data_IF_006718955407
#
_entry.id   IF_006718955407
#
_cell.length_a   1.000
_cell.length_b   1.000
_cell.length_c   1.000
_cell.angle_alpha   90.00
_cell.angle_beta   90.00
_cell.angle_gamma   90.00
#
_symmetry.space_group_name_H-M   'P 1'
#
loop_
_entity.id
_entity.type
_entity.pdbx_description
1 polymer ?
#
# COMPACT_ATOMS: atom_id res chain seq x y z
N UNK A 1 -8.73 -23.04 13.55
CA UNK A 1 -9.33 -21.84 12.52
C UNK A 1 -10.94 -22.76 12.20
N UNK A 2 -12.10 -22.49 12.28
CA UNK A 2 -13.23 -22.90 11.86
C UNK A 2 -13.65 -22.63 10.63
N UNK A 3 -14.37 -24.00 9.59
CA UNK A 3 -14.26 -25.05 8.68
C UNK A 3 -15.09 -23.33 8.13
N UNK A 4 -16.04 -23.21 8.68
CA UNK A 4 -17.23 -21.97 8.40
C UNK A 4 -16.96 -20.60 8.44
N UNK A 5 -15.65 -20.47 9.04
CA UNK A 5 -15.07 -18.57 8.87
C UNK A 5 -14.11 -19.11 7.64
N UNK A 6 -13.97 -19.73 6.94
CA UNK A 6 -13.07 -20.23 5.54
C UNK A 6 -13.46 -20.27 4.35
N UNK A 7 -14.64 -20.91 4.34
CA UNK A 7 -15.94 -21.34 3.24
C UNK A 7 -16.61 -19.96 2.79
N UNK A 8 -16.72 -19.23 4.16
CA UNK A 8 -17.41 -17.72 3.72
C UNK A 8 -16.61 -16.65 2.94
N UNK A 9 -15.39 -17.12 2.96
CA UNK A 9 -14.51 -16.08 2.06
C UNK A 9 -14.55 -15.61 0.85
N UNK A 10 -14.68 -16.91 0.07
CA UNK A 10 -14.54 -17.35 -1.67
C UNK A 10 -15.18 -18.58 -1.54
N UNK A 11 -15.71 -18.94 -2.63
CA UNK A 11 -16.30 -20.06 -3.32
C UNK A 11 -15.42 -21.02 -3.41
N UNK A 12 -14.32 -20.90 -3.80
CA UNK A 12 -12.84 -21.58 -3.91
C UNK A 12 -12.35 -22.31 -2.92
N UNK A 13 -12.41 -21.14 -1.67
CA UNK A 13 -12.25 -21.93 0.09
C UNK A 13 -13.66 -22.84 0.20
N UNK A 14 -14.91 -22.47 -0.36
CA UNK A 14 -15.97 -23.64 0.27
C UNK A 14 -15.72 -25.02 -0.62
N UNK A 15 -15.43 -24.94 -1.73
CA UNK A 15 -15.44 -25.86 -2.62
C UNK A 15 -14.19 -26.56 -1.94
N UNK A 16 -12.80 -25.97 -2.03
CA UNK A 16 -11.44 -26.72 -1.03
C UNK A 16 -12.42 -27.14 0.20
N UNK A 17 -12.75 -26.36 0.84
CA UNK A 17 -13.06 -27.12 2.24
C UNK A 17 -14.21 -28.11 2.83
N UNK A 18 -15.40 -28.20 1.61
CA UNK A 18 -16.24 -28.80 1.62
C UNK A 18 -16.80 -29.76 0.36
N UNK A 19 -15.88 -29.80 -0.75
CA UNK A 19 -15.75 -30.86 -1.40
C UNK A 19 -14.91 -32.10 -1.33
N UNK A 20 -15.73 -33.48 -1.26
CA UNK A 20 -15.19 -34.53 -0.95
C UNK A 20 -14.22 -35.57 -2.06
N UNK A 21 -14.11 -34.74 -2.92
CA UNK A 21 -13.25 -35.32 -3.93
C UNK A 21 -11.91 -34.66 -3.73
N UNK A 22 -11.73 -33.78 -2.54
CA UNK A 22 -10.28 -33.13 -2.34
C UNK A 22 -9.91 -34.12 -1.17
N UNK A 23 -8.46 -34.59 -0.91
CA UNK A 23 -7.86 -35.18 0.06
C UNK A 23 -8.22 -34.59 1.45
N UNK A 24 -8.08 -33.22 1.54
CA UNK A 24 -7.90 -32.33 2.13
C UNK A 24 -8.99 -32.24 3.14
N UNK A 25 -10.45 -32.04 2.61
CA UNK A 25 -11.55 -31.98 2.96
C UNK A 25 -12.10 -33.50 3.61
N UNK A 26 -11.66 -34.38 3.28
CA UNK A 26 -12.31 -35.52 3.89
C UNK A 26 -10.90 -35.88 5.17
N UNK A 27 -9.87 -35.27 5.04
CA UNK A 27 -8.61 -35.30 6.65
C UNK A 27 -9.43 -34.34 7.00
N UNK A 28 -9.61 -33.19 6.89
CA UNK A 28 -9.96 -32.00 7.48
C UNK A 28 -9.01 -31.04 7.74
N UNK A 29 -8.02 -31.44 7.32
CA UNK A 29 -6.17 -31.14 7.39
C UNK A 29 -6.07 -30.44 5.79
N UNK A 30 -5.72 -28.99 5.69
CA UNK A 30 -5.25 -29.10 4.46
C UNK A 30 -3.48 -27.98 4.87
N UNK A 31 -2.62 -28.40 3.88
CA UNK A 31 -0.89 -28.01 3.77
C UNK A 31 -0.79 -26.87 2.98
N UNK A 32 -0.59 -25.87 3.10
CA UNK A 32 -0.25 -25.01 2.17
C UNK A 32 1.55 -24.41 2.07
N UNK A 33 2.07 -25.23 1.61
CA UNK A 33 3.91 -25.36 1.55
C UNK A 33 4.21 -24.04 1.22
N UNK A 34 2.92 -23.24 0.12
CA UNK A 34 3.49 -21.99 -0.72
C UNK A 34 2.93 -20.58 0.19
N UNK A 35 2.22 -20.92 1.14
CA UNK A 35 1.75 -19.62 1.78
C UNK A 35 2.88 -19.93 2.78
N UNK A 36 3.36 -18.73 3.64
CA UNK A 36 4.27 -18.48 4.29
C UNK A 36 3.60 -17.99 5.08
N UNK A 37 4.27 -18.32 6.75
CA UNK A 37 3.24 -17.71 8.17
C UNK A 37 2.77 -16.33 8.40
N UNK A 38 3.44 -15.55 8.05
CA UNK A 38 2.74 -14.17 8.01
C UNK A 38 1.46 -13.67 6.97
N UNK A 39 1.82 -14.09 5.68
CA UNK A 39 0.58 -14.07 4.68
C UNK A 39 -0.71 -14.90 5.63
N UNK A 40 -0.53 -16.18 6.10
CA UNK A 40 -1.54 -16.97 6.61
C UNK A 40 -2.06 -16.55 7.82
N UNK A 41 -1.51 -15.98 8.88
CA UNK A 41 -1.93 -15.49 9.91
C UNK A 41 -2.44 -14.43 9.88
N UNK A 42 -2.04 -13.40 8.60
CA UNK A 42 -2.74 -12.01 7.99
C UNK A 42 -4.48 -12.46 7.62
N UNK A 43 -3.99 -13.50 6.81
CA UNK A 43 -5.65 -14.35 6.00
C UNK A 43 -6.47 -14.36 7.44
N UNK A 44 -6.29 -14.99 8.80
CA UNK A 44 -6.65 -15.39 9.42
C UNK A 44 -7.50 -14.39 10.26
N UNK A 45 -6.44 -13.47 10.40
CA UNK A 45 -6.97 -11.88 11.12
C UNK A 45 -7.87 -11.62 10.32
N UNK A 46 -8.25 -11.72 9.30
CA UNK A 46 -9.06 -10.76 8.14
C UNK A 46 -10.36 -12.18 7.95
N UNK A 47 -10.13 -12.88 8.04
CA UNK A 47 -11.23 -13.81 7.70
C UNK A 47 -11.92 -13.59 9.37
N UNK A 48 -11.77 -13.54 10.60
CA UNK A 48 -12.38 -13.72 11.47
C UNK A 48 -12.74 -11.69 11.71
N UNK A 49 -12.23 -10.84 11.19
CA UNK A 49 -12.84 -9.59 11.70
C UNK A 49 -12.73 -8.76 10.64
N UNK A 50 -12.54 -9.32 9.69
CA UNK A 50 -12.52 -8.25 8.23
C UNK A 50 -11.97 -7.45 8.10
N UNK A 51 -10.48 -7.72 8.68
CA UNK A 51 -9.75 -6.41 8.44
C UNK A 51 -8.61 -7.25 8.59
N UNK A 52 -7.27 -6.53 8.61
CA UNK A 52 -6.03 -7.11 8.93
C UNK A 52 -5.03 -5.54 9.47
N UNK A 53 -3.98 -5.74 10.52
CA UNK A 53 -3.14 -4.66 10.72
C UNK A 53 -2.41 -4.64 9.72
N UNK A 54 -2.32 -3.00 9.43
CA UNK A 54 -1.15 -2.26 8.76
C UNK A 54 0.08 -3.00 9.35
N UNK A 55 0.86 -3.42 8.78
CA UNK A 55 2.59 -3.55 9.59
C UNK A 55 2.96 -2.15 9.18
N UNK A 56 3.57 -1.74 10.86
CA UNK A 56 4.10 -0.24 11.06
C UNK A 56 2.63 0.49 12.13
N UNK A 57 2.12 -0.31 12.28
CA UNK A 57 0.76 0.17 13.83
C UNK A 57 0.79 -0.89 14.63
N UNK A 58 2.10 -1.78 14.73
CA UNK A 58 1.80 -2.46 15.73
C UNK A 58 2.73 -1.98 17.23
N UNK A 59 3.72 -1.39 16.54
CA UNK A 59 5.05 -0.33 17.37
C UNK A 59 4.36 0.55 18.09
N UNK A 60 2.98 1.13 17.00
CA UNK A 60 2.20 2.46 17.76
C UNK A 60 1.20 2.10 18.63
N UNK A 61 0.44 0.65 18.76
CA UNK A 61 -0.30 0.18 20.05
C UNK A 61 0.74 0.73 21.65
N UNK A 62 1.75 -0.27 21.48
CA UNK A 62 2.91 -0.11 22.17
C UNK A 62 3.25 1.35 22.84
N UNK A 63 3.69 2.22 22.31
CA UNK A 63 3.59 3.57 22.17
C UNK A 63 2.67 4.91 22.74
N UNK A 64 1.29 4.18 22.29
CA UNK A 64 -0.27 4.72 22.81
C UNK A 64 -0.16 4.53 23.69
N UNK A 65 0.08 3.19 24.33
CA UNK A 65 -0.04 2.60 25.43
C UNK A 65 0.70 3.01 26.60
N UNK A 66 1.72 3.44 26.31
CA UNK A 66 2.95 4.13 27.10
C UNK A 66 2.73 5.84 27.29
N UNK A 67 1.96 6.45 26.39
CA UNK A 67 1.53 7.88 26.18
C UNK A 67 0.38 7.82 27.13
N UNK A 68 -0.46 7.07 26.86
CA UNK A 68 -1.94 7.09 27.34
C UNK A 68 -2.08 6.85 28.98
N UNK A 69 -0.74 5.68 28.88
CA UNK A 69 -0.89 5.87 30.93
C UNK A 69 -0.09 7.24 31.76
N UNK A 70 0.88 7.72 30.88
CA UNK A 70 1.05 8.77 31.50
C UNK A 70 0.61 10.39 31.39
N UNK A 71 -0.46 10.23 30.37
CA UNK A 71 -1.70 11.46 30.75
C UNK A 71 -2.40 11.23 31.48
N UNK A 72 -2.86 10.18 31.77
CA UNK A 72 -3.98 9.76 33.06
C UNK A 72 -2.80 10.71 34.73
N UNK A 73 -2.58 11.14 34.31
CA UNK A 73 -1.84 11.82 35.93
C UNK A 73 -1.84 13.08 35.53
N UNK A 74 -2.07 14.26 34.88
CA UNK A 74 -2.28 15.77 34.95
C UNK A 74 -2.93 16.16 33.86
N UNK A 75 -4.34 16.37 34.80
CA UNK A 75 -4.99 18.17 34.51
C UNK A 75 -5.30 18.02 35.79
N UNK A 76 -5.43 19.13 36.62
CA UNK A 76 -6.25 20.44 35.93
C UNK A 76 -5.60 21.42 36.96
N UNK A 77 -5.35 22.69 36.01
CA UNK A 77 -5.64 24.17 36.64
C UNK A 77 -5.92 25.02 35.78
N UNK A 78 -7.31 25.33 34.70
CA UNK A 78 -7.42 26.54 35.16
C UNK A 78 -7.27 28.06 34.35
N UNK A 79 -8.27 28.54 33.53
CA UNK A 79 -8.62 29.91 33.44
C UNK A 79 -8.43 30.38 31.98
N UNK A 80 -8.91 30.86 31.57
CA UNK A 80 -8.88 33.11 31.31
C UNK A 80 -8.80 33.17 29.77
N UNK A 81 -9.42 33.19 28.67
CA UNK A 81 -9.81 34.63 28.12
C UNK A 81 -9.33 35.74 27.18
N UNK A 82 -9.66 36.01 26.32
CA UNK A 82 -9.46 37.26 25.56
C UNK A 82 -9.48 36.92 23.94
N UNK A 83 -10.81 37.48 22.95
CA UNK A 83 -11.07 38.96 23.03
C UNK A 83 -10.15 38.85 21.59
N UNK A 84 -11.00 39.44 20.37
CA UNK A 84 -10.93 40.59 18.89
C UNK A 84 -9.77 41.39 18.66
N UNK A 85 -9.16 41.20 17.83
CA UNK A 85 -9.91 42.35 16.56
C UNK A 85 -8.69 42.43 15.27
N UNK A 86 -8.80 42.54 13.93
CA UNK A 86 -8.19 43.53 13.31
C UNK A 86 -8.45 42.88 11.90
N UNK A 87 -9.26 43.38 10.85
CA UNK A 87 -9.48 44.25 10.29
C UNK A 87 -8.12 44.80 9.56
N UNK A 88 -8.43 44.18 7.42
CA UNK A 88 -7.51 45.48 6.64
C UNK A 88 -8.51 44.90 5.65
N UNK A 89 -9.08 45.98 4.75
CA UNK A 89 -9.87 46.23 3.54
C UNK A 89 -9.36 45.57 2.04
N UNK A 90 -10.03 44.70 1.01
CA UNK A 90 -9.36 44.13 -0.09
C UNK A 90 -10.69 44.90 -1.04
N UNK A 91 -10.65 45.55 -1.75
CA UNK A 91 -11.28 46.12 -3.29
C UNK A 91 -11.50 44.97 -4.49
N UNK A 92 -12.25 44.81 -4.83
CA UNK A 92 -12.74 43.92 -6.04
C UNK A 92 -11.89 43.75 -7.47
N UNK A 93 -10.90 43.26 -7.72
CA UNK A 93 -9.74 43.01 -8.66
C UNK A 93 -10.68 42.68 -9.78
N UNK A 94 -10.73 43.32 -11.24
CA UNK A 94 -11.25 43.03 -12.19
C UNK A 94 -10.78 42.00 -12.76
N UNK A 95 -11.64 41.31 -13.12
CA UNK A 95 -11.41 39.90 -14.34
C UNK A 95 -10.73 40.37 -15.40
N UNK A 96 -9.89 40.00 -15.28
CA UNK A 96 -8.73 39.80 -17.06
C UNK A 96 -9.63 38.53 -17.46
N UNK A 97 -10.16 38.17 -18.28
CA UNK A 97 -9.81 36.86 -18.95
C UNK A 97 -8.94 36.35 -19.51
N UNK A 98 -8.16 35.43 -19.21
CA UNK A 98 -6.92 34.70 -19.64
C UNK A 98 -7.58 33.62 -20.82
N UNK A 99 -7.04 33.58 -21.92
CA UNK A 99 -7.09 32.90 -23.35
C UNK A 99 -7.19 31.30 -22.38
N UNK A 100 -7.49 30.24 -23.42
CA UNK A 100 -7.59 29.20 -22.74
C UNK A 100 -6.04 28.36 -22.53
N UNK A 101 -5.64 28.38 -21.55
CA UNK A 101 -3.77 28.19 -20.93
C UNK A 101 -4.24 26.45 -21.28
N UNK A 102 -3.12 25.74 -21.87
CA UNK A 102 -3.19 24.72 -22.21
C UNK A 102 -3.39 23.98 -20.66
N UNK A 103 -4.01 23.22 -20.83
CA UNK A 103 -4.08 22.20 -19.06
C UNK A 103 -3.15 21.42 -18.98
N UNK A 104 -2.06 21.85 -18.38
CA UNK A 104 -1.16 21.36 -17.78
C UNK A 104 -1.52 20.12 -17.10
N UNK A 105 -1.46 18.66 -17.88
CA UNK A 105 -1.62 17.74 -17.13
C UNK A 105 -1.16 17.35 -15.85
N UNK A 106 -2.12 16.72 -14.57
CA UNK A 106 -1.96 16.72 -13.53
C UNK A 106 -0.57 16.02 -13.01
N UNK A 107 -0.13 16.70 -12.47
CA UNK A 107 1.49 16.11 -12.06
C UNK A 107 1.18 14.81 -11.95
N UNK A 108 1.57 13.50 -12.34
CA UNK A 108 1.81 11.84 -12.24
C UNK A 108 1.60 11.15 -10.90
N UNK A 109 2.48 12.32 -10.26
CA UNK A 109 2.53 11.40 -8.21
C UNK A 109 1.29 11.91 -8.05
N UNK A 110 0.45 13.14 -8.17
CA UNK A 110 -0.54 13.57 -7.78
C UNK A 110 -1.56 12.74 -7.98
N UNK A 111 -1.56 12.52 -9.46
CA UNK A 111 -2.68 11.51 -9.96
C UNK A 111 -2.98 9.67 -9.65
N UNK A 112 -1.63 9.69 -9.26
CA UNK A 112 -1.10 8.40 -8.31
C UNK A 112 -1.78 8.43 -7.12
N UNK A 113 -1.74 9.51 -6.52
CA UNK A 113 -2.60 9.23 -5.11
C UNK A 113 -4.09 9.35 -5.08
N UNK A 114 -4.31 10.16 -5.85
CA UNK A 114 -5.65 10.48 -6.19
C UNK A 114 -6.33 9.04 -6.60
N UNK A 115 -5.44 8.02 -7.49
CA UNK A 115 -6.05 6.73 -7.83
C UNK A 115 -6.19 5.83 -6.80
N UNK A 116 -4.74 5.83 -6.17
CA UNK A 116 -4.85 4.68 -4.58
C UNK A 116 -6.27 5.76 -3.72
N UNK A 117 -6.50 6.84 -3.76
CA UNK A 117 -7.39 7.09 -2.54
C UNK A 117 -8.39 6.29 -3.07
N UNK A 118 -9.05 6.77 -4.19
CA UNK A 118 -10.14 6.71 -4.74
C UNK A 118 -10.42 4.52 -4.49
N UNK A 119 -9.04 4.28 -4.93
CA UNK A 119 -9.71 2.47 -4.94
C UNK A 119 -9.80 2.25 -3.54
N UNK A 120 -10.10 2.53 -2.23
CA UNK A 120 -10.60 2.25 -1.18
C UNK A 120 -11.69 1.84 -0.96
N UNK A 121 -11.57 0.41 -0.64
CA UNK A 121 -12.52 -0.76 -0.22
C UNK A 121 -13.61 -0.05 0.72
N UNK A 122 -14.70 -0.62 0.24
CA UNK A 122 -16.15 -0.46 0.48
C UNK A 122 -16.14 -0.87 2.10
N UNK A 123 -16.71 0.28 3.28
CA UNK A 123 -17.16 -0.41 4.67
C UNK A 123 -14.99 -0.02 5.25
N UNK A 124 -14.33 -0.22 4.94
CA UNK A 124 -13.00 0.42 5.39
C UNK A 124 -13.38 1.73 5.71
N UNK A 125 -13.55 1.80 6.86
CA UNK A 125 -13.82 3.19 8.25
C UNK A 125 -12.49 3.59 8.93
N UNK A 126 -11.74 4.31 9.25
CA UNK A 126 -10.93 5.04 9.64
C UNK A 126 -11.20 5.07 11.04
N UNK A 127 -10.12 4.36 12.08
CA UNK A 127 -8.85 4.97 11.94
C UNK A 127 -7.73 4.42 11.94
N UNK A 128 -7.35 3.62 10.92
CA UNK A 128 -6.26 2.58 10.39
C UNK A 128 -5.34 4.51 9.83
N UNK A 129 -4.06 4.82 10.88
CA UNK A 129 -3.57 6.25 11.03
C UNK A 129 -2.78 5.93 9.43
N UNK A 130 -2.39 7.17 8.97
CA UNK A 130 -1.29 7.53 8.02
C UNK A 130 0.02 6.27 8.43
N UNK A 131 -0.04 5.49 7.01
CA UNK A 131 1.30 4.43 7.08
C UNK A 131 2.12 5.88 7.21
N UNK A 132 2.79 5.55 8.83
CA UNK A 132 4.38 6.62 9.48
C UNK A 132 5.28 4.86 8.54
N UNK A 133 6.00 5.94 8.34
CA UNK A 133 7.45 4.71 7.44
C UNK A 133 8.74 5.39 8.78
N UNK A 134 8.61 4.46 9.84
CA UNK A 134 9.80 4.89 11.35
C UNK A 134 11.46 4.73 10.22
N UNK A 135 12.34 5.54 10.73
CA UNK A 135 13.81 4.67 10.96
C UNK A 135 14.03 3.57 11.38
N UNK A 136 13.73 2.62 10.59
CA UNK A 136 14.80 1.14 11.21
C UNK A 136 13.43 0.34 10.44
N UNK A 137 12.62 0.60 9.82
CA UNK A 137 11.14 -0.26 9.23
C UNK A 137 11.44 -0.68 8.11
N UNK A 138 11.93 -2.24 8.13
CA UNK A 138 12.18 -2.82 6.95
C UNK A 138 10.77 -2.55 6.04
N UNK A 139 10.29 -1.67 5.01
CA UNK A 139 9.62 -0.92 4.01
C UNK A 139 9.91 -2.61 3.43
N UNK A 140 10.87 -2.92 3.00
CA UNK A 140 10.60 -3.97 1.47
C UNK A 140 9.88 -5.14 2.14
N UNK A 141 9.94 -5.73 3.18
CA UNK A 141 9.14 -6.59 4.35
C UNK A 141 7.72 -5.94 4.06
N UNK A 142 7.29 -5.14 4.21
CA UNK A 142 5.84 -4.68 4.00
C UNK A 142 5.23 -4.49 2.99
N UNK A 143 5.80 -4.23 2.26
CA UNK A 143 5.82 -4.28 0.58
C UNK A 143 5.17 -5.73 0.45
N UNK A 144 6.02 -6.38 -0.27
CA UNK A 144 6.42 -7.93 -0.26
C UNK A 144 5.18 -8.43 0.64
N UNK A 145 4.93 -8.05 1.78
CA UNK A 145 4.09 -8.76 2.56
C UNK A 145 2.73 -8.70 2.01
N UNK A 146 2.10 -7.08 1.96
CA UNK A 146 0.89 -6.60 0.72
C UNK A 146 0.54 -7.35 -0.14
N UNK A 147 1.93 -7.34 -1.24
CA UNK A 147 1.86 -8.31 -2.50
C UNK A 147 1.70 -9.80 -1.81
N UNK A 148 2.17 -10.40 -1.07
CA UNK A 148 1.94 -11.80 -1.20
C UNK A 148 0.18 -12.28 -0.96
N UNK A 149 0.04 -11.28 0.42
CA UNK A 149 -1.43 -11.13 0.39
C UNK A 149 -2.09 -10.77 -0.78
N UNK A 150 -2.14 -10.06 -1.13
CA UNK A 150 -2.80 -9.73 -2.73
C UNK A 150 -2.48 -11.11 -3.29
N UNK A 151 -1.66 -11.57 -3.60
CA UNK A 151 -1.56 -13.22 -4.53
C UNK A 151 -2.09 -14.43 -3.81
N UNK A 152 -2.12 -14.39 -2.35
CA UNK A 152 -2.79 -15.48 -1.95
C UNK A 152 -4.63 -14.59 -2.20
N UNK A 153 -4.47 -14.21 -2.06
CA UNK A 153 -6.62 -13.35 -2.11
C UNK A 153 -6.71 -14.14 -3.34
N UNK A 154 -5.97 -13.39 -4.71
CA UNK A 154 -6.08 -13.72 -5.89
C UNK A 154 -6.43 -15.10 -6.01
N UNK A 155 -5.58 -15.80 -5.90
CA UNK A 155 -5.38 -17.47 -5.60
C UNK A 155 -6.93 -17.74 -5.59
N UNK A 156 -7.73 -17.79 -4.52
CA UNK A 156 -8.21 -17.82 -3.91
C UNK A 156 -9.97 -17.02 -3.75
N UNK A 157 -9.58 -16.30 -4.90
CA UNK A 157 -10.77 -15.49 -5.16
C UNK A 157 -11.18 -14.61 -4.17
N UNK A 158 -10.64 -13.98 -3.14
CA UNK A 158 -11.24 -13.50 -2.01
C UNK A 158 -11.68 -11.41 -2.09
N UNK A 159 -12.14 -11.38 -3.47
CA UNK A 159 -11.95 -10.19 -3.56
C UNK A 159 -11.79 -8.65 -2.81
N UNK A 160 -12.43 -8.72 -1.74
CA UNK A 160 -12.08 -7.82 -0.36
C UNK A 160 -11.14 -7.98 0.13
N UNK A 161 -10.31 -9.13 0.41
CA UNK A 161 -8.92 -9.08 1.03
C UNK A 161 -7.62 -8.40 -0.41
N UNK A 162 -8.04 -8.66 -1.71
CA UNK A 162 -7.40 -8.28 -2.62
C UNK A 162 -7.41 -6.97 -2.75
N UNK A 163 -9.07 -6.16 -2.53
CA UNK A 163 -9.05 -4.64 -2.41
C UNK A 163 -8.33 -3.98 -1.71
N UNK A 164 -8.03 -4.85 -0.02
CA UNK A 164 -7.32 -4.30 1.37
C UNK A 164 -6.34 -4.37 0.64
N UNK A 165 -5.31 -5.29 0.36
CA UNK A 165 -4.26 -5.75 0.20
C UNK A 165 -3.35 -4.44 -1.17
N UNK A 166 -3.96 -4.30 -1.98
CA UNK A 166 -4.05 -3.39 -3.19
C UNK A 166 -3.75 -2.41 -2.57
N UNK A 167 -4.77 -1.88 -1.66
CA UNK A 167 -4.87 -0.59 -1.09
C UNK A 167 -3.87 0.20 -0.27
N UNK A 168 -3.68 -0.78 1.07
CA UNK A 168 -2.61 -0.86 2.24
C UNK A 168 -1.16 -0.60 0.98
N UNK A 169 -1.28 -1.15 0.10
CA UNK A 169 0.25 -1.18 -0.76
C UNK A 169 0.37 0.09 -1.13
N UNK A 170 -0.42 0.34 -1.85
CA UNK A 170 -0.74 1.69 -2.73
C UNK A 170 -0.07 2.84 -1.17
N UNK A 171 -1.11 2.58 -0.21
CA UNK A 171 -0.58 3.56 0.71
C UNK A 171 0.63 3.87 1.57
N UNK A 172 1.42 2.42 1.28
CA UNK A 172 2.88 2.30 1.80
C UNK A 172 3.99 2.63 0.45
N UNK A 173 3.31 2.60 -0.34
CA UNK A 173 4.21 3.21 -1.67
C UNK A 173 3.96 5.22 -1.53
N UNK A 174 2.96 5.33 -1.54
CA UNK A 174 2.55 6.66 -0.90
C UNK A 174 3.84 7.36 0.34
N UNK A 175 3.64 6.72 1.48
CA UNK A 175 4.27 7.03 2.40
C UNK A 175 5.74 7.13 2.16
N UNK A 176 6.29 5.59 1.04
CA UNK A 176 7.25 6.22 0.25
C UNK A 176 7.80 6.81 -0.66
N UNK A 177 8.09 8.35 -0.43
CA UNK A 177 8.34 9.43 -1.02
C UNK A 177 9.07 9.77 -1.39
N UNK A 178 10.11 9.15 -2.36
CA UNK A 178 11.41 9.12 -2.40
C UNK A 178 11.94 10.53 -3.19
N UNK A 179 10.98 11.78 -2.96
CA UNK A 179 11.01 13.13 -3.82
C UNK A 179 11.51 13.55 -2.31
N UNK A 180 10.95 13.85 -1.05
CA UNK A 180 10.49 14.16 -0.06
C UNK A 180 11.70 13.70 0.87
N UNK A 181 12.74 13.03 0.42
CA UNK A 181 13.80 11.93 1.87
C UNK A 181 14.95 12.65 1.71
N UNK A 182 15.03 13.87 2.09
CA UNK A 182 16.16 14.16 2.24
C UNK A 182 17.85 14.34 2.99
N UNK A 183 17.85 12.80 3.82
CA UNK A 183 19.04 12.22 4.17
C UNK A 183 19.85 11.68 3.00
N UNK A 184 20.80 11.50 2.96
CA UNK A 184 21.68 11.31 1.86
C UNK A 184 22.15 9.66 2.14
N UNK A 185 21.78 9.11 3.38
CA UNK A 185 22.24 7.61 3.93
C UNK A 185 20.44 6.27 3.26
N UNK A 186 19.26 7.14 3.97
CA UNK A 186 18.14 6.62 3.30
C UNK A 186 17.37 6.65 2.45
N UNK A 187 17.98 7.34 1.11
CA UNK A 187 16.84 7.45 -0.24
C UNK A 187 17.59 6.12 -0.73
N UNK A 188 18.83 5.57 -0.65
CA UNK A 188 19.64 4.78 -1.51
C UNK A 188 18.86 3.00 -0.93
N UNK A 189 18.71 3.00 0.68
CA UNK A 189 18.13 2.04 0.87
C UNK A 189 16.13 2.16 0.63
N UNK A 190 15.44 3.19 0.42
CA UNK A 190 14.32 3.51 0.11
C UNK A 190 14.16 2.51 -1.37
N UNK A 191 15.24 2.76 -2.17
CA UNK A 191 15.35 2.37 -3.44
C UNK A 191 15.79 1.36 -3.86
N UNK A 192 16.24 0.64 -2.53
CA UNK A 192 16.30 -0.52 -2.92
C UNK A 192 15.39 -1.47 -2.60
N UNK A 193 14.44 -1.28 -1.18
CA UNK A 193 13.42 -1.32 -0.92
C UNK A 193 12.46 -1.82 -2.29
N UNK A 194 12.55 -0.51 -3.01
CA UNK A 194 11.14 -0.77 -4.32
C UNK A 194 12.00 -1.57 -5.40
N UNK A 195 13.19 -2.18 -5.78
CA UNK A 195 13.72 -3.30 -6.02
C UNK A 195 13.47 -4.53 -5.83
N UNK A 196 13.77 -4.76 -4.65
CA UNK A 196 13.13 -6.21 -4.18
C UNK A 196 11.74 -6.46 -4.12
N UNK A 197 11.03 -5.43 -4.42
CA UNK A 197 9.57 -5.51 -4.29
C UNK A 197 9.44 -5.84 -5.63
N UNK A 198 10.14 -5.29 -6.72
CA UNK A 198 10.14 -5.74 -8.43
C UNK A 198 10.69 -7.18 -8.21
N UNK A 199 12.17 -7.24 -7.80
CA UNK A 199 12.64 -8.61 -7.74
C UNK A 199 11.16 -9.17 -7.48
N UNK A 200 11.19 -9.59 -6.43
CA UNK A 200 10.20 -10.14 -5.92
C UNK A 200 9.05 -10.57 -7.10
N UNK A 201 8.08 -9.43 -7.81
CA UNK A 201 7.01 -9.72 -8.65
C UNK A 201 7.72 -10.42 -9.91
N UNK A 202 8.70 -10.36 -10.15
CA UNK A 202 9.51 -10.77 -11.50
C UNK A 202 10.16 -11.72 -11.39
N UNK A 203 10.38 -12.16 -10.55
CA UNK A 203 11.61 -13.23 -10.43
C UNK A 203 10.70 -14.05 -9.69
N UNK A 204 9.12 -14.30 -9.76
CA UNK A 204 8.38 -15.42 -9.54
C UNK A 204 8.04 -16.01 -10.85
N UNK A 205 7.46 -17.55 -10.69
CA UNK A 205 7.66 -18.17 -11.60
C UNK A 205 6.37 -17.76 -12.67
N UNK A 206 5.49 -17.30 -11.89
CA UNK A 206 3.85 -17.09 -11.99
C UNK A 206 3.79 -15.31 -11.97
N UNK A 207 3.02 -14.95 -13.33
CA UNK A 207 3.43 -14.09 -13.70
C UNK A 207 2.35 -12.89 -12.42
N UNK A 208 2.88 -11.81 -12.39
CA UNK A 208 1.77 -11.27 -11.01
C UNK A 208 0.68 -10.84 -11.85
N UNK A 209 -0.63 -10.81 -10.85
CA UNK A 209 -2.09 -10.49 -11.65
C UNK A 209 -1.75 -8.84 -11.99
N UNK A 210 -2.41 -8.32 -13.42
CA UNK A 210 -2.19 -7.05 -14.18
C UNK A 210 -2.64 -5.82 -13.22
N UNK A 211 -3.36 -5.64 -12.32
CA UNK A 211 -4.22 -4.80 -11.12
C UNK A 211 -2.75 -4.40 -10.53
N UNK A 212 -2.12 -5.81 -9.69
CA UNK A 212 -0.68 -5.26 -8.54
C UNK A 212 0.30 -5.01 -9.37
N UNK A 213 0.37 -5.52 -10.74
CA UNK A 213 1.81 -4.92 -11.33
C UNK A 213 1.71 -3.56 -12.09
N UNK A 214 0.38 -3.02 -12.98
CA UNK A 214 -0.34 -1.69 -12.73
C UNK A 214 0.16 -0.53 -11.49
N UNK A 215 -0.52 -1.24 -10.55
CA UNK A 215 -0.27 -0.74 -9.52
C UNK A 215 1.28 0.21 -8.73
N UNK A 216 1.97 -0.71 -9.17
CA UNK A 216 3.64 -0.92 -8.66
C UNK A 216 4.06 -0.24 -10.10
N UNK A 217 4.11 -0.72 -11.46
CA UNK A 217 4.48 0.48 -12.47
C UNK A 217 4.03 1.77 -12.07
N UNK A 218 2.83 2.12 -12.12
CA UNK A 218 2.44 3.20 -12.36
C UNK A 218 3.17 4.20 -10.73
N UNK A 219 3.94 3.65 -9.62
CA UNK A 219 4.34 4.00 -8.75
C UNK A 219 6.19 4.65 -9.35
N UNK A 220 6.61 2.97 -10.17
CA UNK A 220 7.76 3.14 -10.69
C UNK A 220 8.26 4.19 -11.66
N UNK A 221 6.90 4.06 -12.22
CA UNK A 221 7.21 5.60 -13.62
C UNK A 221 7.37 7.00 -12.39
N UNK A 222 6.55 7.26 -11.68
CA UNK A 222 6.24 8.53 -10.98
C UNK A 222 7.57 8.88 -10.64
N UNK A 223 8.47 7.72 -9.59
CA UNK A 223 9.98 7.56 -9.60
C UNK A 223 11.01 7.41 -10.46
N UNK A 224 10.78 7.66 -11.59
CA UNK A 224 11.87 6.31 -12.56
C UNK A 224 12.89 7.20 -12.69
N UNK A 225 13.46 8.59 -12.36
CA UNK A 225 14.48 9.21 -12.43
C UNK A 225 15.45 9.02 -11.18
N UNK A 226 14.63 8.68 -10.27
CA UNK A 226 15.39 8.07 -9.18
C UNK A 226 16.18 6.81 -9.04
N UNK A 227 15.13 5.80 -9.10
CA UNK A 227 15.51 4.59 -9.81
C UNK A 227 16.34 4.04 -10.63
N UNK A 228 16.32 4.60 -11.35
CA UNK A 228 17.62 5.01 -12.80
C UNK A 228 18.52 4.80 -12.22
N UNK A 229 19.22 5.88 -10.93
CA UNK A 229 20.47 6.03 -10.04
C UNK A 229 20.66 4.37 -9.28
N UNK A 230 19.88 3.69 -9.73
CA UNK A 230 20.04 2.45 -8.75
C UNK A 230 21.17 0.99 -10.25
N UNK A 231 22.09 0.68 -9.64
CA UNK A 231 22.86 -0.41 -10.52
C UNK A 231 21.59 -1.89 -10.67
N UNK A 232 21.13 -2.05 -9.31
CA UNK A 232 20.64 -3.21 -9.67
C UNK A 232 18.86 -3.07 -10.28
N UNK A 233 18.41 -1.63 -10.42
CA UNK A 233 17.39 -1.46 -11.15
C UNK A 233 17.76 -1.49 -12.45
N UNK A 234 19.15 -1.13 -13.07
CA UNK A 234 18.90 -1.22 -14.29
C UNK A 234 19.69 -2.55 -14.73
N UNK A 235 20.34 -3.09 -13.98
CA UNK A 235 20.23 -4.89 -14.16
C UNK A 235 18.57 -5.68 -14.32
N UNK A 236 18.09 -5.51 -13.24
CA UNK A 236 16.68 -5.71 -13.10
C UNK A 236 15.89 -5.49 -14.57
N UNK A 237 15.64 -4.46 -15.31
CA UNK A 237 15.20 -3.84 -16.34
C UNK A 237 15.87 -4.50 -17.30
N UNK A 238 17.13 -5.24 -18.08
CA UNK A 238 18.05 -5.68 -18.70
C UNK A 238 17.31 -6.91 -18.40
N UNK A 239 17.25 -8.15 -17.65
CA UNK A 239 16.46 -9.23 -17.55
C UNK A 239 15.32 -9.61 -17.86
N UNK A 240 14.33 -8.66 -17.63
CA UNK A 240 13.37 -8.80 -17.87
C UNK A 240 12.69 -7.29 -18.56
N UNK A 241 12.39 -7.82 -20.04
CA UNK A 241 12.42 -7.56 -21.21
C UNK A 241 10.80 -6.83 -20.76
N UNK A 242 9.98 -7.81 -20.77
CA UNK A 242 8.48 -7.20 -20.26
C UNK A 242 8.04 -6.13 -19.38
N UNK A 243 9.21 -6.03 -18.29
CA UNK A 243 9.35 -4.88 -17.06
C UNK A 243 9.70 -3.10 -17.91
N UNK A 244 10.32 -3.76 -18.48
CA UNK A 244 11.23 -2.37 -19.45
C UNK A 244 10.29 -2.20 -20.76
N UNK A 245 9.58 -2.96 -21.21
CA UNK A 245 8.64 -2.26 -22.05
C UNK A 245 7.26 -1.73 -21.54
N UNK A 246 6.74 -2.67 -20.74
CA UNK A 246 5.98 -2.21 -19.80
C UNK A 246 5.93 -0.62 -19.18
N UNK A 247 7.38 -0.73 -18.10
CA UNK A 247 7.43 0.82 -17.79
C UNK A 247 7.74 1.88 -18.81
N UNK A 248 8.35 1.58 -19.89
CA UNK A 248 8.66 2.59 -21.29
C UNK A 248 7.31 3.25 -21.71
N UNK A 249 6.14 2.45 -21.77
CA UNK A 249 4.69 2.69 -22.12
C UNK A 249 4.59 3.61 -21.06
N UNK A 250 4.39 3.01 -20.06
CA UNK A 250 3.73 4.46 -19.19
C UNK A 250 4.53 5.79 -19.22
N UNK A 251 5.76 5.57 -19.40
CA UNK A 251 6.76 6.58 -19.13
C UNK A 251 5.98 7.74 -20.58
N UNK A 252 6.13 7.15 -21.53
CA UNK A 252 5.10 7.53 -22.62
C UNK A 252 4.18 8.61 -22.79
N UNK A 253 3.33 7.27 -22.05
CA UNK A 253 1.82 8.44 -22.01
C UNK A 253 1.95 9.31 -21.15
N UNK A 254 3.20 9.29 -20.18
CA UNK A 254 3.16 10.98 -19.31
C UNK A 254 3.76 12.26 -20.24
N UNK A 255 4.89 11.97 -21.25
CA UNK A 255 5.08 12.88 -22.08
C UNK A 255 4.14 13.76 -22.75
N UNK A 256 3.30 12.44 -23.91
CA UNK A 256 1.88 13.08 -24.40
C UNK A 256 0.59 14.11 -23.65
#
# INVERSE_FOLDING_TARGET
MHSAVVEAQSPVLNTFVNNTNFKEAGERHASLPDVDEDTFITFIQYAYTGAFEVAGTAHQRDRLADVVLKDCARDYDDDGGGSWSAGYDARPARFVAHGPGRRRKPDPWAAFKTAVAAARPKGYLPPFEEVLIEPGDDVADMLIRYTRLYLFADCYGIDRLMGLSLFSLGKTLIALDLKTYNGNRGVEERVQDVVALLQFCYNSSDPAPDQLTSLILRYVACNAERLWKNSDFQKLLATHAELGASLVGLLVERLD
#
